data_IF_809262568825
#
_entry.id   IF_809262568825
#
_cell.length_a   1.000
_cell.length_b   1.000
_cell.length_c   1.000
_cell.angle_alpha   90.00
_cell.angle_beta   90.00
_cell.angle_gamma   90.00
#
_symmetry.space_group_name_H-M   'P 1'
#
loop_
_entity.id
_entity.type
_entity.pdbx_description
1 polymer ?
#
# COMPACT_ATOMS: atom_id res chain seq x y z
N UNK A 1 -8.02 -2.29 -10.93
CA UNK A 1 -6.49 -2.09 -11.53
C UNK A 1 -5.56 -3.27 -11.08
N UNK A 2 -5.38 -4.08 -12.04
CA UNK A 2 -3.99 -5.01 -11.88
C UNK A 2 -2.77 -3.97 -11.96
N UNK A 3 -2.16 -4.72 -11.07
CA UNK A 3 -0.75 -3.89 -11.05
C UNK A 3 0.39 -4.96 -11.64
N UNK A 4 0.20 -5.71 -12.14
CA UNK A 4 1.03 -6.97 -13.10
C UNK A 4 1.92 -6.95 -14.13
N UNK A 5 1.17 -5.50 -14.94
CA UNK A 5 2.21 -5.41 -16.38
C UNK A 5 1.62 -3.32 -15.66
N UNK A 6 1.56 -3.77 -14.24
CA UNK A 6 1.57 -1.51 -14.42
C UNK A 6 3.33 -1.00 -14.35
N UNK A 7 3.65 -0.13 -15.19
CA UNK A 7 5.15 0.33 -14.90
C UNK A 7 5.03 1.29 -13.96
N UNK A 8 4.19 1.71 -13.44
CA UNK A 8 4.31 2.79 -12.28
C UNK A 8 4.52 1.89 -10.56
N UNK A 9 5.59 2.63 -10.13
CA UNK A 9 6.40 2.06 -8.50
C UNK A 9 5.42 1.84 -7.53
N UNK A 10 3.75 2.68 -7.46
CA UNK A 10 3.15 2.08 -6.72
C UNK A 10 3.20 0.64 -6.52
N UNK A 11 3.08 -0.20 -7.44
CA UNK A 11 2.99 -1.85 -7.25
C UNK A 11 4.35 -2.47 -6.56
N UNK A 12 4.66 -1.47 -5.94
CA UNK A 12 6.24 -2.07 -5.03
C UNK A 12 5.68 -1.76 -3.36
N UNK A 13 4.53 -0.87 -3.25
CA UNK A 13 4.09 -0.47 -1.80
C UNK A 13 3.30 -1.73 -1.06
N UNK A 14 4.28 -2.50 0.09
CA UNK A 14 4.12 -3.19 0.46
C UNK A 14 2.22 -3.48 1.38
N UNK A 15 1.92 -4.02 1.71
CA UNK A 15 1.00 -4.99 2.41
C UNK A 15 1.35 -3.96 4.79
N UNK A 16 0.23 -3.53 4.75
CA UNK A 16 -0.03 -3.36 6.48
C UNK A 16 -0.90 -3.12 6.70
N UNK A 17 -1.43 -3.94 7.77
CA UNK A 17 -2.86 -3.62 8.50
C UNK A 17 -2.88 -2.24 8.76
N UNK A 18 -4.29 -1.92 8.65
CA UNK A 18 -4.82 -0.53 8.99
C UNK A 18 -4.53 0.60 9.35
N UNK A 19 -4.22 -0.05 11.01
CA UNK A 19 -3.99 0.58 12.06
C UNK A 19 -2.30 1.24 12.02
N UNK A 20 -1.18 0.18 11.33
CA UNK A 20 0.25 0.48 11.23
C UNK A 20 0.62 0.86 9.61
N UNK A 21 -0.51 1.12 9.06
CA UNK A 21 -0.23 1.61 7.51
C UNK A 21 0.37 3.18 7.44
N UNK A 22 0.89 3.55 6.82
CA UNK A 22 2.29 4.43 7.04
C UNK A 22 1.03 5.55 5.58
N UNK A 23 0.96 4.58 4.65
CA UNK A 23 -0.17 5.25 3.29
C UNK A 23 -1.58 4.87 2.89
N UNK A 24 -2.24 5.36 2.07
CA UNK A 24 -3.45 5.44 1.70
C UNK A 24 -3.77 5.10 0.58
N UNK A 25 -4.56 4.57 -0.10
CA UNK A 25 -4.80 4.47 -1.60
C UNK A 25 -6.16 5.25 -1.91
N UNK A 26 -5.89 5.54 -2.68
CA UNK A 26 -7.61 6.60 -3.30
C UNK A 26 -7.93 6.38 -4.74
N UNK A 27 -8.54 5.82 -5.39
CA UNK A 27 -9.16 5.92 -6.96
C UNK A 27 -9.28 7.31 -6.99
N UNK A 28 -8.68 7.82 -7.61
CA UNK A 28 -9.13 9.50 -8.29
C UNK A 28 -8.81 9.49 -9.91
N UNK A 29 -9.88 10.40 -9.92
CA UNK A 29 -9.99 10.65 -11.46
C UNK A 29 -8.75 12.13 -12.10
N UNK A 30 -8.18 11.53 -13.32
CA UNK A 30 -7.21 12.51 -13.76
C UNK A 30 -7.58 12.49 -15.18
N UNK A 31 -8.03 13.32 -16.22
CA UNK A 31 -8.13 13.72 -17.41
C UNK A 31 -9.20 12.33 -18.18
N UNK A 32 -10.65 12.14 -17.07
CA UNK A 32 -11.30 11.12 -17.46
C UNK A 32 -10.85 9.94 -17.40
N UNK A 33 -9.69 9.73 -16.89
CA UNK A 33 -9.53 8.44 -16.35
C UNK A 33 -9.44 8.35 -15.14
N UNK A 34 -9.62 7.09 -14.98
CA UNK A 34 -9.18 6.52 -13.24
C UNK A 34 -8.06 6.05 -12.62
N UNK A 35 -7.39 7.04 -11.95
CA UNK A 35 -6.25 5.89 -11.39
C UNK A 35 -5.76 5.95 -9.42
N UNK A 36 -4.85 5.03 -9.61
CA UNK A 36 -4.85 4.86 -8.20
C UNK A 36 -3.37 5.95 -7.60
N UNK A 37 -3.70 6.63 -6.73
CA UNK A 37 -2.70 7.86 -5.97
C UNK A 37 -2.64 7.26 -4.74
N UNK A 38 -1.41 6.98 -4.31
CA UNK A 38 -1.13 6.74 -3.04
C UNK A 38 -0.27 8.18 -2.26
N UNK A 39 -1.48 8.03 -1.12
CA UNK A 39 -1.12 9.50 -0.04
C UNK A 39 -0.43 9.11 1.12
N UNK A 40 0.88 9.87 1.78
CA UNK A 40 0.80 9.37 2.99
C UNK A 40 -0.39 9.60 4.05
N UNK A 41 -0.35 9.45 5.27
CA UNK A 41 -1.45 9.32 6.32
C UNK A 41 -0.49 10.60 7.22
N UNK A 42 0.66 10.61 7.47
CA UNK A 42 1.25 11.26 7.94
C UNK A 42 2.45 11.85 7.40
N UNK A 43 3.78 12.58 8.20
CA UNK A 43 4.67 12.64 7.76
C UNK A 43 5.81 11.76 7.79
N UNK A 44 6.61 11.18 6.59
CA UNK A 44 7.52 10.03 6.52
C UNK A 44 8.79 10.58 7.18
N UNK A 45 9.30 9.46 7.80
CA UNK A 45 10.95 9.88 7.35
C UNK A 45 11.56 9.59 6.76
N UNK A 46 12.70 9.83 6.05
CA UNK A 46 14.09 9.48 5.08
C UNK A 46 14.14 8.08 5.83
N UNK A 47 14.13 7.04 4.60
CA UNK A 47 14.14 5.41 4.82
C UNK A 47 13.27 4.63 4.88
N UNK A 48 11.88 5.07 5.24
CA UNK A 48 11.03 4.34 5.75
C UNK A 48 10.00 4.01 4.93
N UNK A 49 10.03 2.73 4.89
CA UNK A 49 9.57 1.72 4.09
C UNK A 49 7.52 2.58 3.54
N UNK A 50 7.32 2.71 3.04
CA UNK A 50 6.14 2.78 2.42
C UNK A 50 5.20 1.59 2.46
N UNK A 51 4.09 1.76 3.07
CA UNK A 51 2.77 0.16 3.30
C UNK A 51 1.63 1.19 3.56
N UNK A 52 0.73 0.29 2.77
CA UNK A 52 -0.86 0.67 2.54
C UNK A 52 -1.82 -0.60 3.22
N UNK A 53 -2.79 -0.64 3.43
CA UNK A 53 -4.14 -1.86 3.56
C UNK A 53 -4.58 -2.04 2.16
N UNK A 54 -3.94 -3.32 1.96
CA UNK A 54 -4.70 -3.93 0.91
C UNK A 54 -6.10 -4.09 0.76
N UNK A 55 -6.65 -4.11 2.25
CA UNK A 55 -8.05 -4.03 2.07
C UNK A 55 -8.93 -5.33 1.37
N UNK A 56 -7.56 -6.75 1.98
CA UNK A 56 -8.32 -7.73 1.77
C UNK A 56 -8.33 -8.34 3.40
N UNK A 57 -9.13 -9.15 3.74
CA UNK A 57 -8.74 -10.17 5.56
C UNK A 57 -7.91 -11.06 5.01
N UNK A 58 -7.71 -11.84 5.84
CA UNK A 58 -6.82 -13.26 5.81
C UNK A 58 -6.04 -13.42 5.25
N UNK A 59 -5.32 -12.80 4.05
CA UNK A 59 -4.10 -12.86 3.91
C UNK A 59 -2.99 -13.34 4.59
N UNK A 60 -2.35 -14.24 3.54
CA UNK A 60 -1.42 -15.38 4.34
C UNK A 60 -0.20 -14.98 4.69
N UNK A 61 0.54 -14.01 4.19
CA UNK A 61 1.56 -13.34 5.26
C UNK A 61 1.17 -12.55 6.54
N UNK A 62 0.10 -11.76 6.85
CA UNK A 62 -0.19 -12.05 7.81
C UNK A 62 -0.20 -12.52 9.31
N UNK A 63 -0.72 -13.47 8.49
CA UNK A 63 -0.19 -15.33 9.72
C UNK A 63 0.91 -15.41 10.12
N UNK A 64 2.02 -15.14 9.53
CA UNK A 64 3.02 -15.15 9.91
C UNK A 64 3.65 -14.12 10.84
N UNK A 65 3.32 -14.20 11.99
CA UNK A 65 3.51 -13.48 13.29
C UNK A 65 4.43 -13.63 14.78
N UNK A 66 4.88 -14.93 14.28
CA UNK A 66 5.60 -15.53 15.52
C UNK A 66 6.78 -15.57 14.84
N UNK A 67 8.00 -15.58 15.47
CA UNK A 67 9.41 -16.34 15.26
C UNK A 67 10.36 -14.86 13.84
N UNK A 68 10.41 -13.52 13.90
CA UNK A 68 11.78 -12.71 13.57
C UNK A 68 12.06 -12.54 14.90
N UNK A 69 12.83 -12.53 15.20
CA UNK A 69 13.81 -12.24 16.70
C UNK A 69 12.85 -12.87 17.85
#
# INVERSE_FOLDING_TARGET
>A
VDATFASGLGRLVNDSEHKMANCLIKKIEINGQPRLAIYAKRDLNMGEELRYDYGVKDLPWRKRKGNLY
#
